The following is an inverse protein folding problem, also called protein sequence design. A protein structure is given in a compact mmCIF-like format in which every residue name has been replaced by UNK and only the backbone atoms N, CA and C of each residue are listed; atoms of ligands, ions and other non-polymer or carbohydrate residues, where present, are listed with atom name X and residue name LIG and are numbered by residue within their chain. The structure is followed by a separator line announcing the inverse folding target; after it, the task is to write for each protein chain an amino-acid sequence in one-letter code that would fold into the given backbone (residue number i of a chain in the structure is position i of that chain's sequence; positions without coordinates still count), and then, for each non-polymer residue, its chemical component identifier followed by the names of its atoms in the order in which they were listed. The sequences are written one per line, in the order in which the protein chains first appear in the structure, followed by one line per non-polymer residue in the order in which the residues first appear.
data_IF_788156324785
#
_entry.id   IF_788156324785
#
_cell.length_a   1.000
_cell.length_b   1.000
_cell.length_c   1.000
_cell.angle_alpha   90.00
_cell.angle_beta   90.00
_cell.angle_gamma   90.00
#
_symmetry.space_group_name_H-M   'P 1'
#
loop_
_entity.id
_entity.type
_entity.pdbx_description
1 polymer ?
#
# COMPACT_ATOMS: atom_id res chain seq x y z
N UNK A 1 15.50 6.74 64.04
CA UNK A 1 13.76 7.04 63.57
C UNK A 1 13.52 7.56 61.74
N UNK A 2 14.31 6.44 60.82
CA UNK A 2 13.20 5.56 60.26
C UNK A 2 12.43 6.04 59.48
N UNK A 3 13.85 6.24 57.74
CA UNK A 3 13.46 7.05 56.38
C UNK A 3 11.91 5.70 55.81
N UNK A 4 11.35 5.37 56.53
CA UNK A 4 9.99 4.34 56.16
C UNK A 4 8.67 4.71 55.88
N UNK A 5 8.05 5.79 56.60
CA UNK A 5 7.15 6.08 56.73
C UNK A 5 6.39 7.52 55.47
N UNK A 6 7.78 7.65 54.85
CA UNK A 6 7.92 7.94 53.08
C UNK A 6 7.18 7.55 51.89
N UNK A 7 7.77 6.09 52.36
CA UNK A 7 7.32 5.23 50.81
C UNK A 7 6.28 4.27 50.62
N UNK A 8 5.29 4.98 51.94
CA UNK A 8 3.62 3.73 52.17
C UNK A 8 2.97 5.05 51.22
N UNK A 9 2.79 6.09 51.20
CA UNK A 9 2.11 7.03 50.56
C UNK A 9 1.96 7.36 49.33
N UNK A 10 2.55 7.02 48.08
CA UNK A 10 2.24 6.56 46.93
C UNK A 10 1.97 5.66 46.25
N UNK A 11 1.96 4.54 47.33
CA UNK A 11 1.04 3.42 46.27
C UNK A 11 -0.43 3.05 46.35
N UNK A 12 -0.83 3.20 45.05
CA UNK A 12 -2.53 3.66 44.45
C UNK A 12 -2.97 2.80 45.35
N UNK A 13 -4.18 2.01 46.47
CA UNK A 13 -4.85 1.40 47.01
C UNK A 13 -5.34 0.20 45.63
N UNK A 14 -4.76 -1.12 45.47
CA UNK A 14 -4.80 -2.07 44.93
C UNK A 14 -5.89 -1.98 43.67
N UNK A 15 -7.41 -1.67 44.37
CA UNK A 15 -8.51 -1.04 43.56
C UNK A 15 -8.62 -0.06 42.30
N UNK A 16 -7.39 0.83 42.56
CA UNK A 16 -7.29 1.72 41.58
C UNK A 16 -6.88 1.33 40.81
N UNK A 17 -5.31 0.81 41.25
CA UNK A 17 -4.12 -0.21 40.45
C UNK A 17 -5.57 -1.30 39.65
N UNK A 18 -6.54 -1.87 39.61
CA UNK A 18 -7.07 -3.05 39.17
C UNK A 18 -8.31 -1.97 38.25
N UNK A 19 -8.65 -1.07 38.57
CA UNK A 19 -9.93 -0.28 37.96
C UNK A 19 -9.07 0.43 36.58
N UNK A 20 -7.63 1.04 36.36
CA UNK A 20 -7.19 1.41 35.90
C UNK A 20 -6.54 0.24 34.54
N UNK A 21 -6.29 -0.98 35.05
CA UNK A 21 -5.81 -2.17 34.13
C UNK A 21 -7.24 -2.54 33.25
N UNK A 22 -8.54 -2.55 34.04
CA UNK A 22 -9.66 -3.43 33.53
C UNK A 22 -10.46 -2.24 32.88
N UNK A 23 -10.51 -0.41 32.84
CA UNK A 23 -10.67 -0.35 31.72
C UNK A 23 -9.31 0.40 30.79
N UNK A 24 -8.35 0.09 30.77
CA UNK A 24 -7.08 0.11 29.84
C UNK A 24 -7.28 -1.06 28.74
N UNK A 25 -7.86 -2.40 29.38
CA UNK A 25 -8.35 -3.77 28.74
C UNK A 25 -9.50 -3.51 28.07
N UNK A 26 -10.39 -3.34 28.16
CA UNK A 26 -12.28 -2.93 27.47
C UNK A 26 -11.54 -1.71 26.84
N UNK A 27 -10.78 -0.94 26.82
CA UNK A 27 -10.52 0.12 25.89
C UNK A 27 -9.82 -0.19 23.78
N UNK A 28 -8.72 -1.27 24.99
CA UNK A 28 -7.67 -1.82 23.80
C UNK A 28 -8.52 -3.13 23.12
N UNK A 29 -9.67 -4.08 23.99
CA UNK A 29 -10.37 -4.45 23.50
C UNK A 29 -10.97 -3.89 21.97
N UNK A 30 -12.18 -2.72 22.75
CA UNK A 30 -13.25 -2.33 21.99
C UNK A 30 -11.83 -1.65 20.45
N UNK A 31 -10.75 -1.34 20.79
CA UNK A 31 -9.86 -0.42 19.45
C UNK A 31 -9.47 -2.52 18.53
N UNK A 32 -9.50 -3.11 18.78
CA UNK A 32 -8.88 -4.50 18.74
C UNK A 32 -9.94 -5.00 17.48
N UNK A 33 -11.14 -4.67 17.78
CA UNK A 33 -12.03 -5.16 17.86
C UNK A 33 -12.90 -3.89 16.34
N UNK A 34 -12.33 -2.65 16.46
CA UNK A 34 -12.80 -2.10 15.33
C UNK A 34 -11.62 -2.09 14.75
N UNK A 35 -10.33 -2.76 15.22
CA UNK A 35 -9.37 -2.95 13.95
C UNK A 35 -9.56 -4.62 13.56
N UNK A 36 -10.12 -5.47 13.66
CA UNK A 36 -10.35 -6.54 12.98
C UNK A 36 -11.59 -6.10 11.73
N UNK A 37 -10.91 -6.46 10.56
CA UNK A 37 -12.03 -6.27 9.47
C UNK A 37 -12.77 -7.67 9.74
N UNK A 38 -13.76 -7.37 9.86
CA UNK A 38 -14.62 -9.07 9.43
C UNK A 38 -13.88 -9.74 8.57
N UNK A 39 -13.78 -10.70 8.89
CA UNK A 39 -13.51 -11.95 8.01
C UNK A 39 -13.69 -12.22 7.03
N UNK A 40 -15.04 -12.04 6.94
CA UNK A 40 -16.56 -12.20 6.05
C UNK A 40 -16.11 -11.02 5.26
N UNK A 41 -15.90 -9.34 5.46
CA UNK A 41 -15.86 -8.66 4.50
C UNK A 41 -14.66 -8.97 3.28
N UNK A 42 -13.34 -9.00 4.26
CA UNK A 42 -12.22 -9.54 3.98
C UNK A 42 -12.15 -10.83 2.74
N UNK A 43 -13.45 -12.00 2.94
CA UNK A 43 -13.74 -12.83 2.33
C UNK A 43 -14.46 -12.81 1.29
N UNK A 44 -15.22 -12.19 1.47
CA UNK A 44 -16.10 -11.30 0.56
C UNK A 44 -15.57 -10.47 -1.04
N UNK A 45 -14.37 -9.77 -0.57
CA UNK A 45 -13.46 -8.91 -1.23
C UNK A 45 -12.26 -9.83 -2.20
N UNK A 46 -12.17 -10.76 -1.78
CA UNK A 46 -11.23 -12.44 -1.92
C UNK A 46 -12.53 -12.74 -2.60
N UNK A 47 -13.39 -12.96 -2.90
CA UNK A 47 -14.06 -13.88 -3.73
C UNK A 47 -14.90 -12.72 -5.31
N UNK A 48 -15.08 -11.60 -4.42
CA UNK A 48 -15.24 -10.46 -5.61
C UNK A 48 -13.72 -10.35 -6.60
N UNK A 49 -12.92 -10.19 -6.10
CA UNK A 49 -11.78 -10.54 -6.41
C UNK A 49 -11.09 -11.47 -7.50
N UNK A 50 -11.38 -12.41 -7.26
CA UNK A 50 -12.00 -13.82 -8.00
C UNK A 50 -12.70 -13.90 -8.87
N UNK A 51 -13.88 -13.20 -8.79
CA UNK A 51 -14.64 -13.72 -9.82
C UNK A 51 -14.67 -11.77 -10.89
N UNK A 52 -13.99 -11.12 -10.80
CA UNK A 52 -13.40 -9.85 -11.68
C UNK A 52 -13.53 -10.60 -13.06
N UNK A 53 -13.97 -10.57 -13.78
CA UNK A 53 -13.72 -10.75 -15.51
C UNK A 53 -11.87 -10.91 -15.66
N UNK A 54 -11.69 -11.05 -15.99
CA UNK A 54 -9.85 -11.20 -16.62
C UNK A 54 -9.83 -10.30 -17.81
N UNK A 55 -9.03 -9.65 -17.72
CA UNK A 55 -8.32 -8.54 -18.26
C UNK A 55 -8.78 -9.17 -19.63
N UNK A 56 -9.47 -8.44 -20.53
CA UNK A 56 -10.01 -8.39 -22.30
C UNK A 56 -8.88 -8.47 -23.22
N UNK A 57 -7.49 -7.99 -22.42
CA UNK A 57 -6.03 -8.41 -23.47
C UNK A 57 -5.42 -9.44 -22.78
N UNK A 58 -4.77 -10.02 -23.75
CA UNK A 58 -3.77 -11.17 -23.48
C UNK A 58 -3.23 -11.07 -22.85
N UNK A 59 -3.03 -12.24 -21.67
CA UNK A 59 -1.97 -12.13 -20.36
C UNK A 59 -2.49 -11.03 -19.58
N UNK A 60 -3.52 -10.52 -19.32
CA UNK A 60 -4.33 -9.45 -18.02
C UNK A 60 -3.65 -8.40 -19.21
N UNK A 61 -3.47 -8.05 -20.34
CA UNK A 61 -2.75 -6.84 -20.86
C UNK A 61 -1.32 -6.55 -21.16
N UNK A 62 -0.33 -7.76 -20.30
CA UNK A 62 1.07 -7.44 -20.06
C UNK A 62 1.70 -8.24 -21.42
N UNK A 63 2.44 -7.50 -21.69
CA UNK A 63 3.24 -7.80 -23.41
C UNK A 63 4.59 -7.88 -22.80
N UNK A 64 5.63 -8.71 -23.86
CA UNK A 64 7.22 -8.87 -23.52
C UNK A 64 7.41 -6.98 -23.80
N UNK A 65 8.35 -6.86 -22.85
CA UNK A 65 9.41 -5.63 -22.78
C UNK A 65 10.26 -5.50 -24.12
N UNK A 66 10.15 -6.52 -25.32
CA UNK A 66 11.21 -6.79 -26.25
C UNK A 66 10.21 -5.87 -27.84
N UNK A 67 8.68 -5.79 -27.17
CA UNK A 67 7.37 -5.42 -28.03
C UNK A 67 7.17 -3.91 -27.33
N UNK A 68 7.41 -3.52 -26.31
CA UNK A 68 7.03 -2.15 -26.63
C UNK A 68 7.54 -0.83 -26.95
N UNK A 69 6.69 0.34 -27.30
CA UNK A 69 6.80 0.95 -28.10
C UNK A 69 8.15 2.03 -27.34
N UNK A 70 9.02 2.41 -28.19
CA UNK A 70 10.15 2.84 -28.14
C UNK A 70 10.56 4.71 -28.23
N UNK A 71 8.86 4.86 -28.79
CA UNK A 71 8.80 6.35 -29.43
C UNK A 71 8.25 7.52 -28.71
N UNK A 72 8.74 7.38 -27.16
CA UNK A 72 7.97 7.98 -25.75
C UNK A 72 6.46 8.00 -25.74
N UNK A 73 5.81 6.93 -25.91
CA UNK A 73 4.40 6.76 -25.44
C UNK A 73 4.63 6.03 -23.93
N UNK A 74 3.60 6.51 -23.41
CA UNK A 74 3.31 6.65 -21.98
C UNK A 74 2.94 4.86 -21.78
N UNK A 75 3.54 4.10 -20.94
CA UNK A 75 3.47 2.81 -20.75
C UNK A 75 3.21 2.39 -19.38
N UNK A 76 2.53 1.78 -19.15
CA UNK A 76 2.93 0.90 -17.49
C UNK A 76 4.36 -0.24 -18.07
N UNK A 77 5.03 -0.05 -17.09
CA UNK A 77 5.54 -1.54 -16.99
C UNK A 77 5.91 -2.50 -15.84
N UNK A 78 6.47 -3.61 -15.69
CA UNK A 78 6.47 -4.57 -14.45
C UNK A 78 7.90 -5.25 -14.80
N UNK A 79 8.78 -4.61 -13.55
CA UNK A 79 9.50 -5.03 -12.85
C UNK A 79 9.83 -6.06 -11.86
N UNK A 80 10.48 -7.57 -11.91
CA UNK A 80 10.07 -8.49 -11.22
C UNK A 80 10.41 -8.25 -9.49
N UNK A 81 11.16 -7.42 -9.12
CA UNK A 81 11.24 -7.04 -8.00
C UNK A 81 10.74 -5.69 -7.34
N UNK A 82 10.33 -5.06 -8.05
CA UNK A 82 9.58 -4.06 -7.75
C UNK A 82 8.29 -4.06 -7.89
N UNK A 83 7.60 -5.13 -8.65
CA UNK A 83 6.22 -5.01 -9.48
C UNK A 83 5.67 -4.10 -10.55
N UNK A 84 4.54 -3.11 -10.17
CA UNK A 84 4.34 -2.58 -11.37
C UNK A 84 5.10 -0.65 -11.12
N UNK A 85 5.36 -0.43 -12.62
CA UNK A 85 5.71 1.06 -12.42
C UNK A 85 5.00 2.02 -13.41
N UNK A 86 4.04 2.89 -13.28
CA UNK A 86 3.12 3.77 -13.98
C UNK A 86 3.92 4.48 -14.30
N UNK A 87 2.94 5.32 -15.76
CA UNK A 87 3.37 6.92 -16.41
C UNK A 87 4.87 6.73 -16.86
N UNK A 88 5.41 5.18 -17.49
CA UNK A 88 6.99 5.62 -18.22
C UNK A 88 6.77 5.71 -19.22
N UNK A 89 8.21 6.44 -19.67
CA UNK A 89 8.22 6.55 -21.27
C UNK A 89 9.42 6.45 -21.31
N UNK A 90 9.73 5.81 -22.90
CA UNK A 90 11.09 5.31 -23.33
C UNK A 90 12.16 6.98 -23.52
N UNK A 91 12.78 6.98 -23.14
CA UNK A 91 13.75 8.55 -23.05
C UNK A 91 15.14 7.79 -23.71
N UNK A 92 16.32 8.85 -23.76
CA UNK A 92 17.41 9.05 -24.26
C UNK A 92 18.67 7.75 -23.53
N UNK A 93 18.22 7.45 -21.94
CA UNK A 93 18.80 6.82 -21.38
C UNK A 93 17.70 5.79 -20.78
N UNK A 94 16.85 5.06 -22.17
CA UNK A 94 16.36 3.92 -21.43
C UNK A 94 14.92 4.47 -20.89
N UNK A 95 14.39 3.12 -20.59
CA UNK A 95 12.51 3.80 -19.63
C UNK A 95 12.77 4.60 -18.59
N UNK A 96 12.06 4.58 -18.40
CA UNK A 96 12.22 5.97 -16.82
C UNK A 96 10.91 6.52 -16.65
N UNK A 97 10.07 7.28 -15.50
CA UNK A 97 8.91 8.15 -15.20
C UNK A 97 9.41 9.44 -14.26
N UNK A 98 8.62 10.61 -15.10
CA UNK A 98 8.78 11.87 -14.09
C UNK A 98 8.28 11.78 -12.89
N UNK A 99 8.42 12.07 -11.82
CA UNK A 99 8.29 12.15 -10.53
C UNK A 99 8.60 13.46 -10.24
N UNK A 100 7.54 14.54 -9.31
CA UNK A 100 7.32 15.14 -8.49
C UNK A 100 8.39 15.36 -7.27
N UNK A 101 9.07 15.86 -7.29
CA UNK A 101 9.88 16.11 -5.75
C UNK A 101 10.32 17.01 -5.18
N UNK A 102 9.68 17.28 -4.52
CA UNK A 102 9.91 18.91 -3.55
C UNK A 102 8.92 20.34 -4.30
N UNK A 103 10.02 20.76 -5.43
CA UNK A 103 9.76 22.22 -6.36
C UNK A 103 10.01 21.55 -7.69
N UNK A 104 10.88 20.91 -7.92
CA UNK A 104 10.44 19.89 -9.18
C UNK A 104 10.82 18.88 -9.70
N UNK A 105 10.72 18.89 -10.94
CA UNK A 105 10.40 17.45 -11.45
C UNK A 105 11.51 16.35 -11.98
N UNK A 106 12.00 15.63 -11.16
CA UNK A 106 13.04 14.70 -11.68
C UNK A 106 12.15 13.52 -12.49
N UNK A 107 13.24 13.02 -13.42
CA UNK A 107 12.91 12.05 -14.49
C UNK A 107 13.64 11.04 -13.53
N UNK A 108 12.95 9.55 -13.18
CA UNK A 108 13.30 8.44 -12.49
C UNK A 108 13.54 7.59 -13.31
N UNK A 109 14.82 6.57 -13.46
CA UNK A 109 15.39 5.58 -13.82
C UNK A 109 15.76 4.64 -13.37
N UNK A 110 14.89 3.17 -13.07
CA UNK A 110 15.09 2.19 -12.56
C UNK A 110 16.62 1.52 -12.68
N UNK A 111 17.18 1.27 -12.11
CA UNK A 111 18.62 0.04 -12.44
C UNK A 111 18.52 -1.26 -12.55
N UNK A 112 17.44 -1.12 -12.30
CA UNK A 112 16.49 -2.96 -13.20
C UNK A 112 15.99 -2.76 -13.83
N UNK A 113 15.64 -3.99 -15.01
CA UNK A 113 15.24 -3.94 -16.19
C UNK A 113 13.57 -4.63 -16.35
N UNK A 114 12.73 -3.87 -16.71
CA UNK A 114 11.23 -4.16 -16.90
C UNK A 114 11.36 -5.56 -17.47
N UNK A 115 10.29 -6.22 -17.50
CA UNK A 115 10.35 -7.52 -18.45
C UNK A 115 8.95 -7.56 -19.17
N UNK A 116 7.94 -6.77 -18.52
CA UNK A 116 6.92 -7.02 -19.74
C UNK A 116 6.68 -5.16 -19.44
N UNK A 117 5.43 -4.91 -20.22
CA UNK A 117 4.84 -3.66 -20.27
C UNK A 117 3.24 -4.17 -20.54
N UNK A 118 2.34 -3.00 -19.96
CA UNK A 118 1.05 -2.71 -20.64
C UNK A 118 0.70 -1.27 -21.41
N UNK A 119 -0.11 -0.79 -22.33
CA UNK A 119 -0.81 0.40 -22.50
C UNK A 119 -1.51 1.03 -21.57
N UNK A 120 -1.11 2.11 -21.22
CA UNK A 120 -1.69 2.98 -20.28
C UNK A 120 -2.93 2.73 -20.42
N UNK A 121 -3.90 2.95 -18.96
CA UNK A 121 -5.44 2.20 -19.11
C UNK A 121 -5.76 3.47 -19.75
N UNK A 122 -6.88 3.60 -20.75
CA UNK A 122 -7.98 4.65 -20.62
C UNK A 122 -8.64 5.28 -18.85
N UNK A 123 -8.18 6.63 -19.49
CA UNK A 123 -9.21 7.35 -18.26
C UNK A 123 -11.03 6.60 -18.55
N UNK A 124 -11.27 6.53 -16.78
CA UNK A 124 -12.62 6.22 -16.73
C UNK A 124 -13.46 7.05 -17.73
N UNK A 125 -14.28 6.87 -18.21
CA UNK A 125 -15.88 7.64 -19.27
C UNK A 125 -16.81 7.16 -17.91
N UNK A 126 -16.86 8.18 -16.95
CA UNK A 126 -17.84 8.45 -15.88
C UNK A 126 -18.16 10.09 -15.86
N UNK A 127 -19.56 9.94 -16.26
CA UNK A 127 -20.27 11.41 -16.13
C UNK A 127 -19.60 12.00 -14.92
N UNK A 128 -19.14 13.08 -14.41
CA UNK A 128 -19.44 13.59 -13.06
C UNK A 128 -19.89 13.73 -12.34
#
# INVERSE_FOLDING_TARGET
MSNEAANDALRLPDRFVQLATDAAWARNVDKATAMMVDLDDLYALLLAAKAAPASPLPRGGWQDISTAPKDGTVVDLFYPERGRLTDATWGPTGWGRHEWRGSHTVRMIPSEKPTHWMPFPAAPTGDA
#
